data_IF_415313945209
#
_entry.id   IF_415313945209
#
_cell.length_a   1.000
_cell.length_b   1.000
_cell.length_c   1.000
_cell.angle_alpha   90.00
_cell.angle_beta   90.00
_cell.angle_gamma   90.00
#
_symmetry.space_group_name_H-M   'P 1'
#
loop_
_entity.id
_entity.type
_entity.pdbx_description
1 polymer ?
#
# COMPACT_ATOMS: atom_id res chain seq x y z
N UNK A 1 -5.04 11.23 10.77
CA UNK A 1 -3.90 11.26 10.78
C UNK A 1 -2.85 10.15 11.68
N UNK A 2 -2.28 9.50 11.22
CA UNK A 2 -1.42 8.56 12.36
C UNK A 2 -0.39 9.29 13.05
N UNK A 3 -0.39 9.20 14.54
CA UNK A 3 0.91 10.61 15.03
C UNK A 3 2.18 8.76 14.96
N UNK A 4 3.06 8.83 14.24
CA UNK A 4 4.70 8.36 14.32
C UNK A 4 5.44 8.46 15.76
N UNK A 5 4.87 8.29 16.83
CA UNK A 5 5.67 8.68 17.84
C UNK A 5 7.26 8.06 18.18
N UNK A 6 7.40 6.99 17.58
CA UNK A 6 8.86 6.70 17.49
C UNK A 6 9.59 7.32 16.54
N UNK A 7 9.29 7.71 15.31
CA UNK A 7 10.00 8.30 14.49
C UNK A 7 10.02 9.52 15.11
N UNK A 8 9.31 9.90 15.48
CA UNK A 8 8.62 11.39 15.94
C UNK A 8 9.91 12.10 17.03
N UNK A 9 9.81 11.14 17.71
CA UNK A 9 10.62 11.12 18.96
C UNK A 9 12.37 10.75 18.80
N UNK A 10 12.37 9.76 18.00
CA UNK A 10 13.80 9.24 17.87
C UNK A 10 14.02 9.06 16.54
N UNK A 11 13.65 9.48 15.22
CA UNK A 11 13.86 9.41 14.03
C UNK A 11 14.85 10.90 13.41
N UNK A 12 14.98 10.61 12.19
CA UNK A 12 16.40 11.47 11.49
C UNK A 12 15.21 12.84 11.81
N UNK A 13 14.34 12.96 11.72
CA UNK A 13 13.45 14.50 11.32
C UNK A 13 13.52 15.20 13.07
N UNK A 14 13.97 14.10 14.41
CA UNK A 14 14.32 14.80 15.13
C UNK A 14 15.88 15.07 15.48
N UNK A 15 16.28 14.95 14.76
CA UNK A 15 17.78 15.34 14.83
C UNK A 15 18.09 16.24 13.52
N UNK A 16 17.81 16.42 12.50
CA UNK A 16 18.09 17.06 11.82
C UNK A 16 17.20 18.67 11.60
N UNK A 17 15.82 18.11 12.05
CA UNK A 17 14.81 19.68 12.38
C UNK A 17 14.81 19.92 13.69
N UNK A 18 14.47 21.20 13.54
CA UNK A 18 14.33 21.99 14.51
C UNK A 18 12.73 22.06 15.06
N UNK A 19 12.23 22.42 16.17
CA UNK A 19 10.89 22.49 16.98
C UNK A 19 9.60 22.99 15.68
N UNK A 20 10.16 24.26 15.10
CA UNK A 20 9.25 24.90 14.06
C UNK A 20 9.16 23.75 12.40
N UNK A 21 10.50 23.30 12.05
CA UNK A 21 10.49 22.92 10.79
C UNK A 21 9.71 21.61 10.89
N UNK A 22 9.84 20.87 12.41
CA UNK A 22 8.70 19.76 12.45
C UNK A 22 7.54 20.04 12.32
N UNK A 23 6.81 20.89 12.88
CA UNK A 23 5.49 21.33 12.60
C UNK A 23 5.59 21.75 11.07
N UNK A 24 6.47 22.55 10.13
CA UNK A 24 5.92 21.95 9.07
C UNK A 24 6.08 20.94 8.05
N UNK A 25 6.66 19.98 8.56
CA UNK A 25 6.68 18.78 8.16
C UNK A 25 5.00 17.90 8.57
N UNK A 26 4.86 18.22 9.67
CA UNK A 26 3.56 17.23 9.88
C UNK A 26 2.02 18.31 9.43
N UNK A 27 2.62 19.72 8.98
CA UNK A 27 1.32 20.08 8.19
C UNK A 27 1.25 20.06 7.14
N UNK A 28 2.66 19.07 6.11
CA UNK A 28 2.74 18.86 5.28
C UNK A 28 2.20 17.84 4.77
N UNK A 29 2.42 16.96 5.92
CA UNK A 29 1.65 15.05 5.88
C UNK A 29 0.39 15.38 5.94
N UNK A 30 -0.09 16.75 6.90
CA UNK A 30 -1.73 16.48 6.61
C UNK A 30 -1.98 16.86 5.06
N UNK A 31 -1.40 18.15 5.06
CA UNK A 31 -1.96 18.65 3.86
C UNK A 31 -1.68 17.41 2.04
N UNK A 32 -0.62 16.83 2.68
CA UNK A 32 -0.73 15.57 1.26
C UNK A 32 -1.89 14.62 1.25
N UNK A 33 -2.37 14.48 2.66
CA UNK A 33 -3.62 13.71 3.47
C UNK A 33 -5.04 14.33 2.69
N UNK A 34 -5.12 15.72 2.56
CA UNK A 34 -5.87 16.17 2.29
C UNK A 34 -6.40 16.11 1.03
N UNK A 35 -5.40 16.24 0.14
CA UNK A 35 -5.39 16.26 -1.33
C UNK A 35 -5.79 15.30 -2.21
N UNK A 36 -6.23 15.37 -3.09
CA UNK A 36 -7.01 14.60 -3.59
C UNK A 36 -5.92 13.34 -4.37
N UNK A 37 -4.51 13.98 -4.90
CA UNK A 37 -3.60 13.54 -4.90
C UNK A 37 -2.91 12.94 -3.67
N UNK A 38 -3.03 12.14 -3.17
CA UNK A 38 -2.46 11.43 -1.75
C UNK A 38 -0.98 12.17 -1.55
N UNK A 39 -0.22 12.52 -1.02
CA UNK A 39 0.92 12.97 -1.00
C UNK A 39 1.67 14.11 -2.07
N UNK A 40 0.80 14.47 -2.56
CA UNK A 40 1.05 15.84 -3.11
C UNK A 40 0.47 17.03 -2.85
N UNK A 41 1.14 18.15 -2.18
CA UNK A 41 0.73 19.37 -2.10
C UNK A 41 0.47 20.22 -2.67
N UNK A 42 -1.13 20.31 -3.01
CA UNK A 42 -1.56 20.67 -4.54
C UNK A 42 -2.75 21.69 -4.36
N UNK A 43 -3.06 22.74 -5.16
CA UNK A 43 -4.49 23.35 -4.91
C UNK A 43 -5.57 22.65 -5.70
N UNK A 44 -5.55 22.14 -6.97
CA UNK A 44 -6.14 21.43 -7.54
C UNK A 44 -5.28 20.57 -8.00
N UNK A 45 -5.63 19.31 -9.19
CA UNK A 45 -5.45 18.08 -9.91
C UNK A 45 -3.95 18.44 -10.76
N UNK A 46 -3.84 19.60 -10.58
CA UNK A 46 -2.84 20.50 -11.68
C UNK A 46 -1.84 21.35 -11.49
N UNK A 47 -2.36 22.31 -10.61
CA UNK A 47 -1.58 23.65 -9.58
C UNK A 47 -1.51 23.39 -8.39
N UNK A 48 -0.20 23.64 -8.25
CA UNK A 48 0.63 23.59 -7.28
C UNK A 48 0.11 25.11 -6.28
N UNK A 49 0.21 25.00 -5.17
CA UNK A 49 0.17 26.28 -4.06
C UNK A 49 1.36 26.91 -4.14
N UNK A 50 0.68 28.55 -4.68
CA UNK A 50 2.41 29.73 -4.29
C UNK A 50 2.62 29.40 -2.96
N UNK A 51 3.78 29.83 -2.58
CA UNK A 51 4.34 29.95 -1.75
C UNK A 51 4.00 30.49 -0.45
N UNK A 52 3.64 32.12 -0.84
CA UNK A 52 3.22 32.82 0.04
C UNK A 52 1.35 32.27 0.35
N UNK A 53 0.95 32.36 -0.80
CA UNK A 53 -0.48 31.13 -0.35
C UNK A 53 -0.52 30.05 1.09
N UNK A 54 0.56 29.22 0.42
CA UNK A 54 0.60 27.46 1.32
C UNK A 54 1.52 28.74 2.81
N UNK A 55 2.26 29.52 3.00
CA UNK A 55 2.82 29.98 4.04
C UNK A 55 1.52 30.41 4.86
N UNK A 56 0.72 31.13 4.21
CA UNK A 56 -0.61 31.62 4.82
C UNK A 56 -1.36 30.87 5.53
N UNK A 57 -1.96 29.74 4.66
CA UNK A 57 -1.97 28.61 4.69
C UNK A 57 -1.65 27.77 6.33
N UNK A 58 -0.70 27.75 6.28
CA UNK A 58 0.10 26.86 7.50
C UNK A 58 0.07 27.96 8.44
N UNK A 59 -0.22 29.51 8.69
CA UNK A 59 0.24 30.31 9.44
C UNK A 59 1.42 30.56 9.60
N UNK A 60 2.51 30.48 8.77
CA UNK A 60 3.51 30.59 9.00
C UNK A 60 4.30 31.65 8.69
N UNK A 61 5.68 32.14 8.60
CA UNK A 61 6.44 33.05 7.75
C UNK A 61 6.53 32.41 6.47
N UNK A 62 6.91 33.33 5.16
CA UNK A 62 7.26 32.78 3.94
C UNK A 62 8.89 32.57 4.09
N UNK A 63 9.88 32.66 4.85
CA UNK A 63 10.97 32.83 4.90
C UNK A 63 11.38 31.41 5.44
N UNK A 64 10.34 30.70 7.05
CA UNK A 64 10.57 29.71 6.80
C UNK A 64 10.12 28.81 6.55
N UNK A 65 8.89 28.82 5.43
CA UNK A 65 8.72 27.64 4.21
C UNK A 65 9.85 27.41 3.68
N UNK A 66 9.97 28.77 3.01
CA UNK A 66 10.99 28.61 1.74
C UNK A 66 12.60 27.22 2.14
N UNK A 67 12.54 27.91 4.09
CA UNK A 67 13.43 27.18 4.21
C UNK A 67 13.58 25.69 4.52
N UNK A 68 12.12 26.09 4.74
CA UNK A 68 11.64 23.82 5.20
C UNK A 68 11.58 23.41 3.38
N UNK A 69 10.98 24.20 2.53
CA UNK A 69 11.43 23.13 1.43
C UNK A 69 12.62 23.19 1.08
N UNK A 70 13.75 24.05 0.82
CA UNK A 70 15.09 23.64 0.30
C UNK A 70 15.87 22.70 0.87
N UNK A 71 15.65 22.62 2.98
CA UNK A 71 15.81 21.61 3.44
C UNK A 71 15.47 20.15 3.05
N UNK A 72 14.38 20.02 2.97
CA UNK A 72 13.48 18.98 2.87
C UNK A 72 14.13 18.56 1.58
N UNK A 73 14.23 19.29 0.75
CA UNK A 73 14.56 18.88 -0.97
C UNK A 73 15.89 18.25 -0.57
N UNK A 74 16.96 18.85 0.21
CA UNK A 74 18.37 18.32 0.34
C UNK A 74 18.21 17.63 1.15
N UNK A 75 17.23 17.03 1.91
CA UNK A 75 17.05 15.46 2.85
C UNK A 75 16.58 14.51 1.92
N UNK A 76 15.69 14.50 0.63
CA UNK A 76 15.32 13.58 -0.43
C UNK A 76 13.72 13.14 0.28
N UNK A 77 13.27 14.26 1.35
CA UNK A 77 12.13 14.06 1.29
C UNK A 77 10.78 14.52 0.64
N UNK A 78 11.11 15.80 0.41
CA UNK A 78 10.10 16.09 -1.02
C UNK A 78 10.98 16.30 -2.17
N UNK A 79 9.92 16.39 -3.41
CA UNK A 79 10.41 17.28 -4.45
C UNK A 79 9.46 17.67 -5.29
N UNK A 80 9.21 18.89 -5.93
CA UNK A 80 9.15 20.14 -6.15
C UNK A 80 9.03 20.08 -7.51
N UNK A 81 7.58 19.90 -8.05
CA UNK A 81 7.19 20.19 -9.76
C UNK A 81 6.28 20.52 -10.33
N UNK A 82 6.11 20.55 -11.05
CA UNK A 82 5.14 21.66 -12.16
C UNK A 82 3.27 21.29 -11.60
N UNK A 83 3.12 20.04 -10.51
CA UNK A 83 1.60 19.74 -10.00
C UNK A 83 2.19 20.11 -9.03
N UNK A 84 2.97 20.40 -8.00
CA UNK A 84 3.35 20.54 -6.24
C UNK A 84 4.16 19.95 -5.66
N UNK A 85 3.82 19.78 -4.41
CA UNK A 85 4.98 19.20 -3.82
C UNK A 85 4.76 17.97 -3.56
N UNK A 86 5.47 17.04 -3.80
CA UNK A 86 5.09 15.60 -4.03
C UNK A 86 6.21 15.17 -2.06
N UNK A 87 5.58 14.17 -1.95
CA UNK A 87 5.83 13.43 -0.48
C UNK A 87 6.60 11.92 -0.96
N UNK A 88 7.93 12.13 -1.30
CA UNK A 88 8.64 10.59 -1.58
C UNK A 88 8.52 9.62 -0.83
N UNK A 89 8.30 9.55 0.73
CA UNK A 89 7.86 8.28 1.44
C UNK A 89 6.45 8.52 2.10
N UNK A 90 5.75 9.26 1.59
CA UNK A 90 4.00 9.54 1.91
C UNK A 90 3.72 8.03 2.58
N UNK A 91 3.63 6.90 1.92
CA UNK A 91 2.95 5.63 2.16
C UNK A 91 3.61 5.48 3.43
N UNK A 92 4.96 5.38 3.98
CA UNK A 92 5.79 4.86 5.09
C UNK A 92 4.72 5.66 6.24
N UNK A 93 4.74 7.12 6.01
CA UNK A 93 4.59 8.07 6.79
C UNK A 93 2.89 7.96 7.04
N UNK A 94 2.08 7.51 6.21
CA UNK A 94 1.00 7.02 6.54
C UNK A 94 0.54 5.60 7.19
N UNK A 95 1.47 4.77 7.38
CA UNK A 95 1.52 3.14 7.85
C UNK A 95 0.92 2.55 7.22
N UNK A 96 0.57 3.32 5.76
CA UNK A 96 0.17 2.11 4.86
C UNK A 96 0.83 1.06 4.54
N UNK A 97 1.72 1.26 4.55
CA UNK A 97 3.13 0.37 4.42
C UNK A 97 3.81 -0.50 5.87
N UNK A 98 2.36 -1.41 5.75
CA UNK A 98 2.36 -2.56 6.91
C UNK A 98 3.16 -3.54 6.76
N UNK A 99 4.74 -3.43 5.67
CA UNK A 99 5.37 -4.78 5.70
C UNK A 99 6.43 -4.30 6.59
N UNK A 100 6.30 -3.65 7.58
CA UNK A 100 7.79 -3.53 8.50
C UNK A 100 7.96 -3.74 9.62
N UNK A 101 6.95 -3.63 10.54
CA UNK A 101 6.88 -3.77 12.07
C UNK A 101 5.73 -4.67 12.41
N UNK A 102 6.11 -6.02 12.81
CA UNK A 102 5.35 -7.35 13.44
C UNK A 102 4.95 -8.25 12.62
N UNK A 103 4.87 -8.46 11.60
CA UNK A 103 5.11 -10.06 10.89
C UNK A 103 6.77 -10.07 10.20
N UNK A 104 7.29 -11.00 10.74
CA UNK A 104 8.56 -11.76 9.93
C UNK A 104 8.07 -11.68 8.53
N UNK A 105 8.18 -11.02 7.77
CA UNK A 105 7.92 -11.64 5.59
C UNK A 105 8.01 -12.78 6.26
N UNK A 106 7.34 -13.67 5.55
CA UNK A 106 7.81 -14.94 5.11
C UNK A 106 8.35 -15.18 3.89
N UNK A 107 9.84 -14.36 3.95
CA UNK A 107 10.98 -14.55 3.52
C UNK A 107 11.05 -15.64 3.88
N UNK A 108 11.12 -17.30 2.72
CA UNK A 108 11.54 -18.35 3.14
C UNK A 108 12.03 -18.79 3.78
N UNK A 109 11.18 -19.14 4.48
CA UNK A 109 10.84 -20.57 4.86
C UNK A 109 10.37 -21.63 3.92
N UNK A 110 12.01 -22.02 3.37
CA UNK A 110 12.02 -23.53 2.48
C UNK A 110 10.58 -23.94 2.82
N UNK A 111 9.05 -23.13 1.86
CA UNK A 111 8.44 -24.49 1.83
C UNK A 111 8.49 -26.08 2.10
N UNK A 112 8.74 -26.80 3.17
CA UNK A 112 8.70 -28.52 2.73
C UNK A 112 7.78 -28.58 1.29
N UNK A 113 8.72 -29.30 0.97
CA UNK A 113 8.35 -29.75 -0.34
C UNK A 113 7.20 -30.16 -0.07
N UNK A 114 5.94 -29.69 -1.27
CA UNK A 114 4.43 -30.01 -0.62
C UNK A 114 4.49 -31.90 -0.33
N UNK A 115 3.88 -32.26 0.80
CA UNK A 115 4.05 -34.00 0.54
C UNK A 115 2.75 -34.70 -0.34
N UNK A 116 3.53 -35.71 -1.10
CA UNK A 116 2.39 -36.51 -2.27
C UNK A 116 0.97 -36.29 -2.06
N UNK A 117 0.47 -36.33 -0.94
CA UNK A 117 -1.08 -36.25 -0.75
C UNK A 117 -1.54 -34.40 -0.75
N UNK A 118 -0.61 -33.85 -0.41
CA UNK A 118 -1.02 -32.19 -0.83
C UNK A 118 -0.77 -31.89 -2.33
N UNK A 119 0.29 -32.61 -3.12
CA UNK A 119 0.49 -32.46 -4.54
C UNK A 119 -0.66 -33.32 -4.91
N UNK A 120 -1.24 -34.39 -4.65
CA UNK A 120 -2.37 -35.29 -5.06
C UNK A 120 -3.86 -34.13 -4.86
N UNK A 121 -4.22 -33.52 -3.90
CA UNK A 121 -5.14 -32.79 -3.31
C UNK A 121 -5.07 -31.35 -4.27
N UNK A 122 -4.28 -30.97 -4.56
CA UNK A 122 -4.25 -29.85 -5.39
C UNK A 122 -4.51 -30.03 -6.74
N UNK A 123 -4.04 -31.43 -7.45
CA UNK A 123 -4.26 -31.86 -8.70
C UNK A 123 -5.82 -32.10 -8.92
N UNK A 124 -6.55 -32.54 -7.76
CA UNK A 124 -8.03 -32.52 -7.38
C UNK A 124 -8.62 -31.32 -7.35
N UNK A 125 -8.25 -30.26 -6.88
CA UNK A 125 -9.10 -29.59 -6.64
C UNK A 125 -8.96 -28.83 -8.42
N UNK A 126 -8.11 -28.28 -8.72
CA UNK A 126 -7.79 -27.78 -10.30
C UNK A 126 -8.61 -28.59 -11.18
N UNK A 127 -8.56 -30.01 -11.50
CA UNK A 127 -9.12 -30.69 -12.39
C UNK A 127 -10.30 -30.76 -12.11
N UNK A 128 -10.99 -30.58 -10.87
CA UNK A 128 -12.41 -30.41 -10.24
C UNK A 128 -13.12 -28.85 -10.49
N UNK A 129 -12.31 -27.95 -10.64
CA UNK A 129 -12.84 -26.49 -10.83
C UNK A 129 -12.87 -26.84 -12.83
N UNK A 130 -11.69 -27.13 -13.62
CA UNK A 130 -12.06 -27.77 -14.57
C UNK A 130 -13.18 -28.30 -15.27
N UNK A 131 -13.49 -29.55 -14.82
CA UNK A 131 -14.15 -30.16 -15.10
C UNK A 131 -15.83 -29.40 -14.74
N UNK A 132 -15.87 -28.71 -13.75
CA UNK A 132 -17.07 -27.95 -13.15
C UNK A 132 -17.59 -27.31 -14.34
N UNK A 133 -16.62 -26.23 -14.97
CA UNK A 133 -16.32 -25.34 -15.82
C UNK A 133 -16.94 -26.56 -17.01
N UNK A 134 -16.38 -26.68 -18.04
CA UNK A 134 -16.78 -27.74 -18.66
C UNK A 134 -18.05 -28.06 -19.09
N UNK A 135 -18.32 -28.62 -17.72
CA UNK A 135 -19.94 -29.39 -17.68
C UNK A 135 -20.92 -28.10 -17.25
N UNK A 136 -20.62 -27.25 -16.97
CA UNK A 136 -21.79 -26.03 -17.10
C UNK A 136 -21.69 -25.55 -18.61
N UNK A 137 -20.75 -25.07 -19.32
CA UNK A 137 -20.51 -24.87 -20.56
C UNK A 137 -21.69 -25.68 -20.95
N UNK A 138 -21.32 -27.16 -21.58
CA UNK A 138 -22.27 -27.89 -21.83
C UNK A 138 -23.43 -28.04 -21.63
N UNK A 139 -23.71 -27.99 -20.65
CA UNK A 139 -25.80 -27.29 -20.01
C UNK A 139 -25.98 -26.09 -20.12
N UNK A 140 -25.30 -25.62 -20.14
CA UNK A 140 -25.98 -23.79 -20.34
C UNK A 140 -26.54 -23.64 -19.15
N UNK A 141 -26.34 -24.31 -17.58
CA UNK A 141 -26.99 -23.98 -16.61
C UNK A 141 -25.77 -24.16 -15.77
N UNK A 142 -26.18 -23.82 -14.47
CA UNK A 142 -25.27 -24.37 -13.06
C UNK A 142 -25.85 -25.74 -12.47
N UNK A 143 -24.60 -26.87 -12.40
CA UNK A 143 -24.96 -28.14 -12.48
C UNK A 143 -25.74 -28.08 -10.96
N UNK A 144 -26.34 -29.14 -10.77
CA UNK A 144 -27.06 -29.53 -9.49
C UNK A 144 -26.24 -30.10 -8.40
N UNK A 145 -26.83 -30.34 -7.65
CA UNK A 145 -26.04 -30.88 -6.58
C UNK A 145 -25.40 -32.56 -6.47
N UNK A 146 -26.45 -33.31 -7.61
CA UNK A 146 -26.32 -34.53 -7.62
C UNK A 146 -25.17 -34.71 -8.72
N UNK A 147 -25.10 -33.80 -9.91
CA UNK A 147 -24.43 -33.94 -10.69
C UNK A 147 -23.05 -33.45 -9.99
N UNK A 148 -22.88 -32.77 -9.15
CA UNK A 148 -21.64 -32.11 -8.52
C UNK A 148 -20.87 -33.38 -7.68
N UNK A 149 -21.73 -33.93 -7.02
CA UNK A 149 -21.05 -35.42 -6.05
C UNK A 149 -20.71 -36.45 -6.80
N UNK A 150 -21.14 -36.70 -7.85
CA UNK A 150 -20.82 -37.65 -9.18
C UNK A 150 -20.02 -37.33 -9.60
N UNK A 151 -19.52 -35.93 -10.23
CA UNK A 151 -18.42 -35.41 -10.88
C UNK A 151 -17.00 -35.50 -9.88
N UNK A 152 -17.46 -35.43 -8.55
CA UNK A 152 -16.59 -35.34 -7.17
C UNK A 152 -15.68 -36.40 -7.09
N UNK A 153 -16.74 -37.71 -7.07
CA UNK A 153 -16.31 -39.31 -6.81
C UNK A 153 -15.24 -39.57 -8.11
N UNK A 154 -16.02 -39.32 -9.43
CA UNK A 154 -15.38 -39.58 -10.47
C UNK A 154 -13.84 -39.28 -10.48
N UNK A 155 -13.49 -38.13 -10.34
CA UNK A 155 -12.03 -37.17 -10.09
C UNK A 155 -11.39 -37.67 -8.99
N UNK A 156 -12.08 -38.09 -7.78
CA UNK A 156 -11.42 -38.75 -6.90
C UNK A 156 -10.98 -39.91 -6.92
N UNK A 157 -11.50 -40.88 -8.03
CA UNK A 157 -11.09 -42.47 -8.16
C UNK A 157 -9.94 -42.34 -9.00
N UNK A 158 -9.90 -41.01 -10.18
CA UNK A 158 -9.06 -40.83 -11.18
C UNK A 158 -7.85 -40.04 -10.40
N UNK A 159 -7.76 -39.90 -9.47
CA UNK A 159 -6.53 -39.21 -8.61
C UNK A 159 -5.75 -39.81 -7.43
N UNK A 160 -6.76 -40.69 -6.74
CA UNK A 160 -6.28 -41.55 -5.33
C UNK A 160 -6.13 -43.29 -5.91
N UNK A 161 -6.54 -43.45 -7.10
CA UNK A 161 -6.73 -45.05 -7.62
C UNK A 161 -5.86 -45.37 -8.66
#
# INVERSE_FOLDING_TARGET
>A
MKLYSREWLQGSLRVQNDAAERGVWTDFLALGNESRNRGVIQANDETPYPHHYLAALLNIPLELLDHCIKKFTEQDRIAENSHGILITNFSYWQGLDTRRRGRPSKQSRERPEPTEEQKLTTVYQNRLAVAKMEKKQELGRPLTAKESVELREKIRGEIYE
#
